data_IF_125248885339
#
_entry.id   IF_125248885339
#
_cell.length_a   1.000
_cell.length_b   1.000
_cell.length_c   1.000
_cell.angle_alpha   90.00
_cell.angle_beta   90.00
_cell.angle_gamma   90.00
#
_symmetry.space_group_name_H-M   'P 1'
#
loop_
_entity.id
_entity.type
_entity.pdbx_description
1 polymer ?
#
# COMPACT_ATOMS: atom_id res chain seq x y z
N UNK A 1 -22.39 20.92 31.36
CA UNK A 1 -21.00 19.73 31.63
C UNK A 1 -21.63 18.65 30.91
N UNK A 2 -22.26 18.00 30.78
CA UNK A 2 -22.37 16.71 30.01
C UNK A 2 -22.46 16.79 28.38
N UNK A 3 -22.64 17.44 27.95
CA UNK A 3 -22.11 17.97 26.20
C UNK A 3 -20.71 18.32 26.20
N UNK A 4 -20.47 19.38 27.23
CA UNK A 4 -18.81 19.66 27.17
C UNK A 4 -17.77 18.31 27.34
N UNK A 5 -18.10 17.46 28.43
CA UNK A 5 -17.64 16.21 28.27
C UNK A 5 -17.61 15.08 26.91
N UNK A 6 -19.13 15.36 26.48
CA UNK A 6 -19.16 14.98 25.15
C UNK A 6 -18.69 14.96 24.01
N UNK A 7 -18.15 16.45 24.20
CA UNK A 7 -16.97 17.27 23.25
C UNK A 7 -15.71 16.66 23.27
N UNK A 8 -15.06 16.43 24.33
CA UNK A 8 -14.35 16.20 24.80
C UNK A 8 -13.67 14.86 24.08
N UNK A 9 -14.86 14.07 24.51
CA UNK A 9 -15.02 12.42 24.17
C UNK A 9 -14.43 12.05 22.81
N UNK A 10 -15.88 13.26 21.73
CA UNK A 10 -15.63 12.93 20.38
C UNK A 10 -14.23 13.75 19.99
N UNK A 11 -13.77 14.54 20.51
CA UNK A 11 -12.11 14.72 19.87
C UNK A 11 -11.25 13.71 20.30
N UNK A 12 -11.26 12.88 21.58
CA UNK A 12 -10.14 11.84 21.86
C UNK A 12 -10.94 10.70 20.84
N UNK A 13 -12.01 10.64 20.46
CA UNK A 13 -12.29 9.59 19.49
C UNK A 13 -11.55 10.21 17.94
N UNK A 14 -11.89 11.10 17.58
CA UNK A 14 -11.43 11.68 16.01
C UNK A 14 -9.97 11.78 16.06
N UNK A 15 -9.08 11.85 17.59
CA UNK A 15 -7.39 11.86 17.77
C UNK A 15 -7.40 10.14 17.07
N UNK A 16 -7.91 9.33 18.02
CA UNK A 16 -7.66 7.85 17.48
C UNK A 16 -7.84 7.65 16.30
N UNK A 17 -8.85 7.95 15.59
CA UNK A 17 -9.20 8.00 13.95
C UNK A 17 -7.89 8.61 12.96
N UNK A 18 -7.45 9.76 13.45
CA UNK A 18 -7.11 10.29 12.97
C UNK A 18 -5.17 9.59 12.67
N UNK A 19 -4.99 8.81 14.08
CA UNK A 19 -3.84 8.18 13.92
C UNK A 19 -3.86 6.89 13.49
N UNK A 20 -5.04 6.07 13.15
CA UNK A 20 -5.54 5.31 12.36
C UNK A 20 -5.05 5.22 11.18
N UNK A 21 -6.02 6.58 10.69
CA UNK A 21 -5.35 6.56 9.09
C UNK A 21 -4.13 7.08 8.68
N UNK A 22 -2.76 7.44 10.20
CA UNK A 22 -1.33 7.37 9.63
C UNK A 22 -0.87 6.27 9.41
N UNK A 23 -1.36 5.54 10.40
CA UNK A 23 -0.91 3.93 10.78
C UNK A 23 -1.44 3.08 9.30
N UNK A 24 -2.47 3.47 8.62
CA UNK A 24 -2.70 3.17 7.25
C UNK A 24 -1.83 3.38 5.85
N UNK A 25 -0.72 4.95 6.12
CA UNK A 25 -0.14 5.16 5.12
C UNK A 25 1.12 4.56 5.42
N UNK A 26 1.54 4.18 6.48
CA UNK A 26 2.74 3.68 7.22
C UNK A 26 3.42 2.39 5.90
N UNK A 27 2.29 1.68 5.46
CA UNK A 27 2.29 0.38 5.30
C UNK A 27 3.12 0.65 3.72
N UNK A 28 2.30 2.23 3.44
CA UNK A 28 2.88 1.95 2.00
C UNK A 28 4.54 2.55 2.04
N UNK A 29 4.81 2.93 2.92
CA UNK A 29 6.23 3.50 3.10
C UNK A 29 7.60 2.59 3.59
N UNK A 30 6.50 1.40 3.88
CA UNK A 30 7.27 0.29 4.56
C UNK A 30 7.64 -0.44 3.24
N UNK A 31 6.72 -1.00 2.41
CA UNK A 31 6.60 -1.75 1.16
C UNK A 31 8.08 -0.69 0.03
N UNK A 32 8.01 0.51 0.20
CA UNK A 32 8.88 1.38 -0.35
C UNK A 32 10.20 1.10 -0.20
N UNK A 33 10.42 0.42 1.32
CA UNK A 33 11.55 0.49 1.99
C UNK A 33 11.81 -0.98 1.14
N UNK A 34 11.45 -1.61 1.81
CA UNK A 34 11.72 -3.29 1.14
C UNK A 34 12.12 -3.34 -0.12
N UNK A 35 11.60 -2.24 -1.18
CA UNK A 35 11.77 -2.28 -2.42
C UNK A 35 13.19 -1.67 -2.74
N UNK A 36 13.39 -0.67 -1.76
CA UNK A 36 14.89 0.07 -2.10
C UNK A 36 15.88 -1.50 -1.43
N UNK A 37 15.63 -1.98 -0.69
CA UNK A 37 16.69 -3.00 0.13
C UNK A 37 16.64 -4.17 -0.86
N UNK A 38 15.55 -4.56 -1.52
CA UNK A 38 15.53 -5.64 -2.39
C UNK A 38 16.68 -5.18 -3.59
N UNK A 39 16.28 -4.13 -4.20
CA UNK A 39 16.78 -3.77 -5.21
C UNK A 39 18.90 -3.73 -4.65
N UNK A 40 18.72 -3.13 -4.28
CA UNK A 40 20.25 -2.98 -3.05
C UNK A 40 21.02 -4.23 -3.63
N UNK A 41 20.50 -5.85 -2.65
CA UNK A 41 20.58 -7.13 -2.46
C UNK A 41 21.25 -7.56 -4.37
N UNK A 42 20.00 -7.30 -4.98
CA UNK A 42 20.10 -7.80 -6.40
C UNK A 42 21.55 -7.16 -6.80
N UNK A 43 21.48 -5.50 -6.50
CA UNK A 43 22.87 -5.19 -6.62
C UNK A 43 24.39 -5.33 -6.54
N UNK A 44 24.10 -5.84 -5.14
CA UNK A 44 25.19 -6.38 -4.59
C UNK A 44 25.31 -7.96 -4.99
N UNK A 45 24.84 -8.50 -5.72
CA UNK A 45 24.65 -9.98 -6.52
C UNK A 45 25.52 -9.76 -7.81
N UNK A 46 24.89 -8.50 -8.56
CA UNK A 46 25.68 -8.08 -9.72
C UNK A 46 26.92 -7.66 -9.42
N UNK A 47 27.52 -6.64 -8.76
CA UNK A 47 28.52 -6.20 -8.24
C UNK A 47 29.56 -7.43 -8.16
N UNK A 48 29.55 -8.46 -7.57
CA UNK A 48 30.28 -9.44 -7.25
C UNK A 48 30.80 -10.25 -8.39
N UNK A 49 29.38 -10.26 -9.55
CA UNK A 49 29.51 -10.73 -10.69
C UNK A 49 30.27 -10.02 -11.93
N UNK A 50 30.61 -9.09 -11.87
CA UNK A 50 30.97 -7.72 -12.44
C UNK A 50 32.51 -7.98 -13.03
N UNK A 51 33.12 -9.15 -12.59
CA UNK A 51 35.07 -9.29 -13.22
C UNK A 51 34.04 -10.51 -14.40
N UNK A 52 34.76 -10.27 -15.33
CA UNK A 52 35.12 -11.25 -16.19
C UNK A 52 34.19 -11.60 -17.21
N UNK A 53 34.27 -12.54 -17.93
CA UNK A 53 32.51 -13.04 -19.14
C UNK A 53 31.36 -12.78 -18.26
N UNK A 54 31.51 -12.68 -17.01
CA UNK A 54 30.26 -13.10 -16.44
C UNK A 54 29.19 -11.53 -16.11
N UNK A 55 29.91 -10.61 -16.63
CA UNK A 55 29.00 -9.21 -17.24
C UNK A 55 27.46 -9.76 -16.96
N UNK A 56 27.47 -10.09 -18.53
CA UNK A 56 26.06 -10.71 -19.29
C UNK A 56 25.13 -11.18 -18.28
N UNK A 57 25.80 -12.29 -17.68
CA UNK A 57 24.92 -12.78 -16.09
C UNK A 57 24.43 -11.64 -15.20
N UNK A 58 25.38 -10.71 -14.49
CA UNK A 58 24.91 -9.76 -14.01
C UNK A 58 24.05 -9.08 -15.01
N UNK A 59 24.10 -8.33 -16.22
CA UNK A 59 23.10 -7.62 -16.83
C UNK A 59 21.51 -8.29 -16.93
N UNK A 60 21.10 -9.71 -16.42
CA UNK A 60 20.62 -10.57 -16.75
C UNK A 60 19.97 -10.60 -15.59
N UNK A 61 20.64 -10.75 -14.67
CA UNK A 61 20.37 -9.97 -13.29
C UNK A 61 19.70 -8.84 -12.95
N UNK A 62 20.60 -8.05 -13.21
CA UNK A 62 19.96 -6.84 -12.59
C UNK A 62 18.55 -6.07 -13.39
N UNK A 63 17.98 -7.28 -14.68
CA UNK A 63 16.90 -6.49 -15.35
C UNK A 63 15.42 -7.37 -14.67
N UNK A 64 16.18 -8.66 -14.61
CA UNK A 64 15.26 -9.56 -13.84
C UNK A 64 15.02 -8.39 -12.39
N UNK A 65 15.56 -8.33 -11.63
CA UNK A 65 15.76 -7.90 -10.26
C UNK A 65 15.00 -6.64 -10.36
N UNK A 66 15.46 -5.72 -11.34
CA UNK A 66 14.43 -4.62 -11.36
C UNK A 66 13.01 -4.21 -12.11
N UNK A 67 12.83 -5.77 -13.04
CA UNK A 67 11.30 -6.12 -13.61
C UNK A 67 10.78 -6.54 -12.10
N UNK A 68 10.57 -7.72 -11.73
CA UNK A 68 10.43 -7.92 -9.97
C UNK A 68 10.58 -6.42 -9.50
N UNK A 69 11.30 -5.79 -8.96
CA UNK A 69 11.01 -4.52 -8.14
C UNK A 69 9.57 -3.89 -8.57
N UNK A 70 9.75 -3.43 -10.12
CA UNK A 70 8.33 -2.40 -10.44
C UNK A 70 7.26 -2.99 -9.77
N UNK A 71 7.12 -4.45 -10.71
CA UNK A 71 5.50 -5.46 -9.93
C UNK A 71 5.54 -5.13 -8.82
N UNK A 72 6.37 -5.72 -8.01
CA UNK A 72 6.41 -5.57 -6.40
C UNK A 72 5.85 -4.09 -6.27
N UNK A 73 6.36 -3.15 -6.25
CA UNK A 73 5.83 -1.59 -6.31
C UNK A 73 4.21 -1.25 -6.81
N UNK A 74 4.13 -1.98 -8.02
CA UNK A 74 3.03 -1.54 -8.97
C UNK A 74 1.65 -2.43 -7.82
N UNK A 75 2.09 -3.91 -7.66
CA UNK A 75 1.07 -5.12 -6.79
C UNK A 75 0.96 -4.22 -4.97
N UNK A 76 1.86 -3.15 -4.94
CA UNK A 76 1.75 -3.00 -3.18
C UNK A 76 0.82 -1.75 -3.80
N UNK A 77 0.92 -0.73 -4.69
CA UNK A 77 0.12 -0.06 -5.07
C UNK A 77 -1.41 0.23 -4.92
N UNK A 78 -1.73 -1.52 -5.84
CA UNK A 78 -2.71 -1.35 -6.20
C UNK A 78 -3.28 -2.65 -5.32
N UNK A 79 -2.87 -3.21 -4.10
CA UNK A 79 -3.37 -3.86 -2.87
C UNK A 79 -3.65 -2.85 -1.73
N UNK A 80 -2.77 -1.89 -1.60
CA UNK A 80 -2.84 -1.00 -0.28
C UNK A 80 -3.65 0.09 -1.16
N UNK A 81 -4.05 0.54 -2.09
CA UNK A 81 -4.95 1.86 -2.46
C UNK A 81 -5.90 0.74 -2.61
N UNK A 82 -6.68 -0.41 -2.91
CA UNK A 82 -7.89 -0.75 -2.52
C UNK A 82 -7.97 -0.94 -0.81
N UNK A 83 -7.23 -1.36 -0.42
CA UNK A 83 -7.61 -1.17 1.09
C UNK A 83 -7.60 0.36 1.49
N UNK A 84 -7.10 1.03 1.30
CA UNK A 84 -7.46 2.57 1.54
C UNK A 84 -8.67 3.03 1.00
N UNK A 85 -8.94 2.45 -0.29
CA UNK A 85 -10.50 2.89 -1.11
C UNK A 85 -11.73 2.08 -0.46
N UNK A 86 -11.24 1.38 0.91
CA UNK A 86 -12.59 0.16 1.08
C UNK A 86 -12.57 0.55 2.40
N UNK A 87 -11.55 1.02 2.94
CA UNK A 87 -11.94 1.76 4.67
C UNK A 87 -11.75 3.12 5.15
N UNK A 88 -11.35 4.11 4.22
CA UNK A 88 -11.01 5.52 4.25
C UNK A 88 -12.52 5.67 3.82
N UNK A 89 -12.40 5.50 2.30
CA UNK A 89 -14.21 5.84 1.43
C UNK A 89 -15.15 5.43 1.98
N UNK A 90 -14.53 4.09 2.10
CA UNK A 90 -16.34 3.62 2.49
C UNK A 90 -16.92 4.07 4.15
N UNK A 91 -15.56 4.23 5.24
CA UNK A 91 -16.31 4.32 6.08
C UNK A 91 -16.62 5.90 6.45
N UNK A 92 -15.92 6.70 5.64
CA UNK A 92 -16.56 8.50 5.62
C UNK A 92 -17.12 8.58 4.68
N UNK A 93 -17.72 7.87 4.05
CA UNK A 93 -18.75 8.16 3.37
C UNK A 93 -20.39 7.43 3.65
N UNK A 94 -20.38 6.98 4.62
CA UNK A 94 -21.33 6.19 5.54
C UNK A 94 -21.88 5.34 4.63
N UNK A 95 -20.92 4.93 3.48
CA UNK A 95 -21.59 3.81 2.45
C UNK A 95 -21.58 2.42 3.47
N UNK A 96 -22.88 2.25 3.96
CA UNK A 96 -23.80 1.00 4.03
C UNK A 96 -23.93 0.18 2.94
N UNK A 97 -22.93 -0.87 2.83
CA UNK A 97 -23.20 -1.92 1.68
C UNK A 97 -24.36 -2.45 1.62
N UNK A 98 -25.63 -2.35 1.88
CA UNK A 98 -27.14 -2.50 1.81
C UNK A 98 -27.36 -1.70 0.99
N UNK A 99 -27.60 -2.64 -0.34
CA UNK A 99 -28.47 -2.26 -1.38
C UNK A 99 -28.97 -3.64 -2.13
N UNK A 100 -30.68 -3.42 -2.65
CA UNK A 100 -30.90 -4.33 -3.60
C UNK A 100 -30.52 -4.08 -5.11
N UNK A 101 -29.92 -5.17 -5.50
CA UNK A 101 -29.10 -5.17 -6.82
C UNK A 101 -30.70 -4.90 -7.62
N UNK A 102 -30.43 -3.80 -8.51
CA UNK A 102 -31.36 -3.76 -9.41
C UNK A 102 -32.03 -4.92 -10.56
N UNK A 103 -32.92 -5.39 -10.59
CA UNK A 103 -33.65 -6.24 -11.94
C UNK A 103 -34.19 -5.58 -12.60
N UNK A 104 -34.05 -4.78 -13.79
CA UNK A 104 -34.99 -4.68 -14.67
C UNK A 104 -36.28 -5.57 -15.30
N UNK A 105 -37.24 -4.84 -15.48
CA UNK A 105 -38.45 -5.81 -16.51
C UNK A 105 -37.66 -6.23 -17.26
N UNK A 106 -37.66 -7.74 -17.79
CA UNK A 106 -37.29 -8.08 -18.73
C UNK A 106 -38.89 -8.57 -19.59
N UNK A 107 -38.69 -7.74 -20.62
CA UNK A 107 -39.99 -8.07 -21.42
C UNK A 107 -40.79 -9.82 -21.56
#
# INVERSE_FOLDING_TARGET
ILSGLGGLFNTFLDGISSFSNIISYIRLFAVGMATVAIASSFNGIAAQMSQGPAIIGAIIILLIGHGLNIIMALLSVVVHGIRLNVLEFSGQLGLEWTGYKYQPFKE
#
